data_IF_587471853851
#
_entry.id   IF_587471853851
#
_cell.length_a   1.000
_cell.length_b   1.000
_cell.length_c   1.000
_cell.angle_alpha   90.00
_cell.angle_beta   90.00
_cell.angle_gamma   90.00
#
_symmetry.space_group_name_H-M   'P 1'
#
loop_
_entity.id
_entity.type
_entity.pdbx_description
1 polymer ?
#
# COMPACT_ATOMS: atom_id res chain seq x y z
N UNK A 1 29.52 4.03 -14.81
CA UNK A 1 27.72 4.31 -14.14
C UNK A 1 27.23 3.22 -13.71
N UNK A 2 25.63 3.67 -12.86
CA UNK A 2 25.09 3.04 -12.17
C UNK A 2 24.82 1.71 -12.73
N UNK A 3 24.75 0.94 -14.28
CA UNK A 3 24.53 0.16 -14.99
C UNK A 3 25.98 -0.47 -14.94
N UNK A 4 27.16 0.01 -14.80
CA UNK A 4 28.32 -1.05 -14.70
C UNK A 4 28.60 -1.57 -13.13
N UNK A 5 27.34 -0.91 -12.10
CA UNK A 5 27.77 -1.35 -11.02
C UNK A 5 27.07 -2.45 -10.68
N UNK A 6 25.85 -2.60 -11.47
CA UNK A 6 24.63 -3.60 -11.32
C UNK A 6 25.12 -5.01 -11.82
N UNK A 7 26.04 -4.63 -13.01
CA UNK A 7 26.81 -6.09 -13.56
C UNK A 7 27.90 -6.79 -12.80
N UNK A 8 28.09 -5.79 -12.40
CA UNK A 8 29.62 -6.23 -11.17
C UNK A 8 28.92 -7.18 -9.95
N UNK A 9 27.68 -6.39 -9.89
CA UNK A 9 26.64 -6.74 -8.32
C UNK A 9 26.41 -8.64 -9.12
N UNK A 10 25.64 -8.22 -10.54
CA UNK A 10 25.31 -9.81 -11.11
C UNK A 10 26.32 -10.79 -10.90
N UNK A 11 27.76 -10.53 -11.62
CA UNK A 11 29.24 -11.41 -11.98
C UNK A 11 29.54 -11.88 -10.51
N UNK A 12 29.54 -10.97 -9.25
CA UNK A 12 30.17 -10.98 -8.23
C UNK A 12 29.15 -12.40 -7.58
N UNK A 13 27.73 -12.23 -7.29
CA UNK A 13 26.40 -13.43 -7.49
C UNK A 13 26.86 -14.27 -7.97
N UNK A 14 26.59 -14.10 -9.32
CA UNK A 14 26.54 -15.84 -10.12
C UNK A 14 27.87 -16.75 -10.18
N UNK A 15 29.02 -15.94 -8.64
CA UNK A 15 30.29 -17.21 -9.00
C UNK A 15 30.18 -17.98 -7.48
N UNK A 16 28.45 -17.80 -7.17
CA UNK A 16 28.15 -18.36 -5.82
C UNK A 16 26.17 -18.59 -6.30
N UNK A 17 25.54 -19.55 -6.66
CA UNK A 17 24.57 -19.84 -7.64
C UNK A 17 23.74 -19.78 -6.18
N UNK A 18 23.82 -20.68 -5.04
CA UNK A 18 22.91 -20.49 -4.06
C UNK A 18 22.55 -18.74 -3.45
N UNK A 19 23.68 -18.20 -3.33
CA UNK A 19 23.70 -16.55 -3.07
C UNK A 19 22.74 -15.71 -3.97
N UNK A 20 22.94 -16.15 -5.30
CA UNK A 20 22.51 -15.19 -6.62
C UNK A 20 20.76 -15.43 -6.53
N UNK A 21 20.27 -16.96 -6.03
CA UNK A 21 18.57 -16.97 -6.24
C UNK A 21 18.91 -16.67 -5.01
N UNK A 22 18.95 -16.59 -3.85
CA UNK A 22 18.65 -16.05 -2.71
C UNK A 22 18.50 -14.30 -2.91
N UNK A 23 19.04 -13.77 -3.32
CA UNK A 23 19.25 -12.13 -4.04
C UNK A 23 18.55 -11.79 -5.18
N UNK A 24 18.06 -12.72 -6.00
CA UNK A 24 17.15 -12.59 -7.16
C UNK A 24 15.65 -12.64 -6.45
N UNK A 25 15.73 -13.42 -5.02
CA UNK A 25 14.20 -14.04 -4.70
C UNK A 25 13.50 -12.24 -3.71
N UNK A 26 14.93 -11.88 -3.22
CA UNK A 26 14.72 -10.86 -1.80
C UNK A 26 14.64 -9.45 -2.79
N UNK A 27 15.02 -9.10 -4.22
CA UNK A 27 15.08 -8.14 -4.86
C UNK A 27 13.33 -7.81 -5.78
N UNK A 28 13.22 -9.78 -6.05
CA UNK A 28 11.86 -9.53 -6.03
C UNK A 28 10.55 -9.00 -5.59
N UNK A 29 10.89 -9.65 -3.93
CA UNK A 29 9.87 -9.57 -3.03
C UNK A 29 9.82 -7.93 -3.00
N UNK A 30 10.87 -7.32 -2.66
CA UNK A 30 10.91 -5.67 -2.43
C UNK A 30 10.38 -5.27 -3.10
N UNK A 31 9.96 -5.30 -4.84
CA UNK A 31 9.73 -4.89 -5.84
C UNK A 31 8.03 -5.16 -5.41
N UNK A 32 7.51 -6.01 -5.26
CA UNK A 32 6.51 -6.34 -5.17
C UNK A 32 5.80 -5.83 -4.12
N UNK A 33 6.30 -5.77 -3.21
CA UNK A 33 5.94 -4.92 -1.63
C UNK A 33 5.43 -3.34 -1.93
N UNK A 34 6.69 -3.00 -2.69
CA UNK A 34 6.95 -1.14 -2.90
C UNK A 34 5.49 -0.97 -4.20
N UNK A 35 5.22 -1.74 -5.06
CA UNK A 35 4.37 -1.95 -6.08
C UNK A 35 2.65 -2.21 -5.19
N UNK A 36 2.38 -2.74 -4.26
CA UNK A 36 1.42 -3.13 -3.42
C UNK A 36 1.76 -2.02 -2.48
N UNK A 37 2.72 -1.27 -1.69
CA UNK A 37 2.54 -0.18 -0.93
C UNK A 37 1.56 0.86 -1.52
N UNK A 38 2.74 1.54 -3.24
CA UNK A 38 2.37 2.61 -4.11
C UNK A 38 0.78 2.30 -4.29
N UNK A 39 0.52 1.14 -4.69
CA UNK A 39 -0.78 0.73 -4.73
C UNK A 39 -1.95 1.73 -3.53
N UNK A 40 -2.15 0.88 -2.36
CA UNK A 40 -2.58 1.20 -1.33
C UNK A 40 -2.16 2.74 -1.59
N UNK A 41 -1.13 3.55 -1.40
CA UNK A 41 -1.16 4.79 -1.28
C UNK A 41 -2.25 5.47 -2.09
N UNK A 42 -1.72 5.22 -3.43
CA UNK A 42 -2.70 6.09 -4.23
C UNK A 42 -4.01 5.54 -4.06
N UNK A 43 -4.76 4.64 -3.95
CA UNK A 43 -5.86 4.32 -3.45
C UNK A 43 -6.49 4.89 -2.38
N UNK A 44 -5.70 5.28 -1.57
CA UNK A 44 -6.33 6.31 -0.27
C UNK A 44 -6.11 7.47 -0.45
N UNK A 45 -5.37 8.10 -1.32
CA UNK A 45 -5.24 9.45 -1.74
C UNK A 45 -6.28 9.68 -2.51
N UNK A 46 -6.95 8.41 -3.23
CA UNK A 46 -8.15 8.77 -4.49
C UNK A 46 -7.28 9.46 -5.68
N UNK A 47 -6.24 8.74 -5.91
CA UNK A 47 -5.71 8.55 -7.15
C UNK A 47 -6.17 7.53 -8.04
N UNK A 48 -7.02 7.54 -8.37
CA UNK A 48 -7.58 7.07 -9.34
C UNK A 48 -6.76 6.06 -10.79
N UNK A 49 -6.58 7.30 -11.51
CA UNK A 49 -5.69 6.71 -13.05
C UNK A 49 -4.17 6.35 -12.39
N UNK A 50 -3.49 6.25 -11.25
CA UNK A 50 -2.38 5.96 -11.00
C UNK A 50 -2.47 4.54 -10.46
N UNK A 51 -3.69 4.33 -9.29
CA UNK A 51 -4.11 3.07 -8.99
C UNK A 51 -4.80 1.83 -10.18
N UNK A 52 -5.05 2.24 -10.85
CA UNK A 52 -5.74 1.98 -12.27
C UNK A 52 -4.02 1.65 -12.94
N UNK A 53 -3.46 2.34 -13.24
CA UNK A 53 -1.79 2.06 -13.88
C UNK A 53 -1.44 1.00 -12.91
N UNK A 54 -1.22 1.29 -11.94
CA UNK A 54 -0.65 0.45 -10.52
C UNK A 54 -1.39 -1.48 -11.05
N UNK A 55 -1.97 -1.08 -11.21
CA UNK A 55 -3.05 -2.89 -11.31
C UNK A 55 -2.76 -3.08 -12.73
N UNK A 56 -3.10 -2.58 -13.38
CA UNK A 56 -2.57 -2.92 -14.78
C UNK A 56 -1.07 -3.26 -14.76
N UNK A 57 -0.22 -3.01 -14.35
CA UNK A 57 1.48 -3.32 -14.84
C UNK A 57 1.60 -4.14 -14.08
N UNK A 58 0.76 -4.48 -13.09
CA UNK A 58 1.09 -5.67 -12.08
C UNK A 58 0.08 -7.23 -12.43
N UNK A 59 0.36 -7.82 -12.27
CA UNK A 59 -0.49 -9.08 -12.55
C UNK A 59 -0.53 -9.99 -11.28
N UNK A 60 -0.90 -9.06 -10.03
CA UNK A 60 -1.18 -9.42 -9.25
C UNK A 60 -2.02 -10.66 -8.79
N UNK A 61 -1.82 -11.74 -8.11
CA UNK A 61 -2.03 -12.95 -8.14
C UNK A 61 -3.13 -13.09 -6.81
N UNK A 62 -3.88 -14.55 -6.72
CA UNK A 62 -4.71 -14.45 -4.85
C UNK A 62 -3.65 -14.57 -4.10
N UNK A 63 -2.58 -15.11 -4.22
CA UNK A 63 -1.60 -15.01 -3.42
C UNK A 63 -1.21 -13.56 -2.61
N UNK A 64 -0.72 -13.13 -3.68
CA UNK A 64 -0.62 -11.79 -3.46
C UNK A 64 -1.92 -10.89 -2.39
N UNK A 65 -2.88 -11.08 -3.01
CA UNK A 65 -4.19 -10.64 -2.38
C UNK A 65 -4.28 -10.55 -0.72
N UNK A 66 -3.53 -11.54 0.04
CA UNK A 66 -3.08 -11.66 0.97
C UNK A 66 -2.20 -10.70 1.68
N UNK A 67 -0.97 -10.40 0.91
CA UNK A 67 -0.42 -9.34 1.97
C UNK A 67 -0.72 -7.94 1.30
N UNK A 68 -1.81 -7.92 0.31
CA UNK A 68 -2.32 -6.45 -0.12
C UNK A 68 -3.29 -6.04 0.98
N UNK A 69 -3.76 -6.82 1.44
CA UNK A 69 -4.67 -6.40 2.58
C UNK A 69 -4.24 -6.58 3.64
N UNK A 70 -2.87 -7.24 4.27
CA UNK A 70 -2.10 -7.02 5.24
C UNK A 70 -1.37 -5.60 5.75
N UNK A 71 -0.34 -5.49 4.31
CA UNK A 71 -0.23 -4.02 4.06
C UNK A 71 -1.28 -3.07 4.45
N UNK A 72 -2.64 -2.95 3.40
CA UNK A 72 -3.41 -1.93 3.58
C UNK A 72 -4.07 -1.88 5.07
N UNK A 73 -4.59 -2.65 6.00
CA UNK A 73 -4.88 -2.55 7.29
C UNK A 73 -3.55 -2.29 8.07
N UNK A 74 -2.25 -2.57 7.90
CA UNK A 74 -1.44 -1.46 9.01
C UNK A 74 -1.39 -0.21 7.95
N UNK A 75 -1.48 -0.20 7.10
CA UNK A 75 -1.85 1.73 6.31
C UNK A 75 -2.93 2.11 7.04
N UNK A 76 -4.06 1.38 7.27
CA UNK A 76 -4.83 2.57 7.90
C UNK A 76 -5.34 2.52 8.96
N UNK A 77 -4.24 1.79 9.95
CA UNK A 77 -4.28 1.92 11.63
C UNK A 77 -3.19 2.87 11.51
N UNK A 78 -1.78 2.82 11.07
CA UNK A 78 -1.17 4.67 10.95
C UNK A 78 -2.25 5.72 10.64
N UNK A 79 -2.84 5.76 9.33
CA UNK A 79 -3.44 7.22 9.09
C UNK A 79 -4.74 7.09 10.24
N UNK A 80 -5.43 5.78 10.67
CA UNK A 80 -6.26 6.12 11.53
C UNK A 80 -6.18 7.06 12.88
N UNK A 81 -4.94 6.70 13.55
CA UNK A 81 -4.03 7.61 14.14
C UNK A 81 -3.37 8.95 14.05
N UNK A 82 -3.32 8.79 12.78
CA UNK A 82 -3.17 10.77 12.24
C UNK A 82 -4.37 11.53 12.36
N UNK A 83 -5.13 11.12 12.05
CA UNK A 83 -6.05 11.20 11.80
C UNK A 83 -6.93 11.51 13.22
N UNK A 84 -7.15 11.13 14.31
CA UNK A 84 -7.90 10.98 15.78
C UNK A 84 -6.37 12.33 16.00
N UNK A 85 -5.51 12.58 15.99
CA UNK A 85 -4.85 13.75 15.97
C UNK A 85 -4.83 15.10 15.90
N UNK A 86 -4.98 14.72 13.92
CA UNK A 86 -5.50 15.91 13.25
C UNK A 86 -6.87 16.35 14.00
N UNK A 87 -7.80 15.82 13.96
CA UNK A 87 -9.14 15.85 15.18
C UNK A 87 -9.25 16.00 16.33
N UNK A 88 -8.10 16.56 17.45
CA UNK A 88 -7.78 16.89 18.04
C UNK A 88 -7.32 18.44 18.36
N UNK A 89 -6.38 18.43 17.14
CA UNK A 89 -6.02 19.63 17.11
C UNK A 89 -6.04 20.85 15.77
N UNK A 90 -6.41 20.22 14.92
CA UNK A 90 -6.95 21.06 13.80
C UNK A 90 -6.22 21.43 13.33
N UNK A 91 -4.30 21.37 13.25
CA UNK A 91 -3.36 21.82 12.64
C UNK A 91 -2.81 20.27 11.88
N UNK A 92 -2.99 20.38 10.45
CA UNK A 92 -2.23 18.92 9.66
C UNK A 92 -0.72 18.78 9.34
N UNK A 93 -0.01 20.37 9.53
CA UNK A 93 1.63 20.17 9.71
C UNK A 93 1.98 19.88 11.02
N UNK A 94 1.46 20.26 12.28
CA UNK A 94 1.80 19.54 13.32
C UNK A 94 1.23 18.27 13.76
N UNK A 95 0.27 17.50 12.45
CA UNK A 95 0.15 15.89 13.26
C UNK A 95 1.37 15.05 12.33
N UNK A 96 1.76 16.08 11.11
CA UNK A 96 2.96 15.55 10.25
C UNK A 96 4.22 15.18 10.77
N UNK A 97 3.96 16.32 11.25
CA UNK A 97 5.69 16.48 12.03
C UNK A 97 6.04 16.33 13.04
N UNK A 98 4.88 15.81 13.96
CA UNK A 98 5.38 15.28 15.74
C UNK A 98 4.97 13.92 15.20
N UNK A 99 3.83 13.41 14.12
CA UNK A 99 4.09 11.98 13.95
C UNK A 99 5.18 11.06 14.70
N UNK A 100 4.56 9.88 15.35
CA UNK A 100 5.96 8.66 15.66
C UNK A 100 5.08 7.37 15.34
N UNK A 101 5.54 6.72 14.64
CA UNK A 101 7.25 6.82 14.34
C UNK A 101 7.25 8.16 13.44
N UNK A 102 8.15 8.76 12.87
CA UNK A 102 8.10 10.18 12.08
C UNK A 102 7.64 9.24 10.48
N UNK A 103 7.52 10.62 9.76
CA UNK A 103 6.95 10.04 8.39
C UNK A 103 8.30 10.45 7.68
N UNK A 104 8.20 9.51 6.59
CA UNK A 104 9.50 9.65 5.35
C UNK A 104 9.45 10.81 5.10
N UNK A 105 10.58 11.61 4.59
CA UNK A 105 9.89 12.73 4.23
C UNK A 105 8.93 12.88 2.42
N UNK A 106 9.45 11.81 1.74
CA UNK A 106 8.51 11.74 0.47
C UNK A 106 7.42 11.24 0.59
N UNK A 107 6.89 10.67 1.60
CA UNK A 107 5.78 10.28 1.65
C UNK A 107 4.46 11.07 2.55
N UNK A 108 5.02 12.75 3.19
CA UNK A 108 4.44 13.52 3.71
C UNK A 108 3.18 14.11 3.06
N UNK A 109 3.96 14.58 1.52
CA UNK A 109 2.15 15.18 1.37
C UNK A 109 1.28 14.47 0.67
N UNK A 110 1.64 13.07 0.60
CA UNK A 110 0.35 11.86 0.23
C UNK A 110 -0.33 11.87 1.38
N UNK A 111 0.87 11.05 2.57
CA UNK A 111 -0.18 11.52 3.72
C UNK A 111 -1.04 12.23 4.14
N UNK A 112 -0.58 13.34 4.18
CA UNK A 112 -1.30 14.79 4.26
C UNK A 112 -2.67 14.78 3.50
N UNK A 113 -2.79 14.72 1.76
CA UNK A 113 -3.56 14.10 1.31
C UNK A 113 -4.99 12.99 1.93
N UNK A 114 -4.44 12.00 2.37
CA UNK A 114 -5.27 10.49 2.84
C UNK A 114 -5.46 11.20 4.01
N UNK A 115 -5.29 11.82 5.19
CA UNK A 115 -6.01 12.07 6.32
C UNK A 115 -6.52 13.47 6.08
N UNK A 116 -6.49 14.32 5.25
CA UNK A 116 -7.05 15.17 4.64
C UNK A 116 -8.66 14.43 4.40
N UNK A 117 -8.72 13.40 3.57
CA UNK A 117 -9.63 13.25 2.64
C UNK A 117 -10.84 12.02 3.66
N UNK A 118 -9.58 11.01 4.69
CA UNK A 118 -10.48 10.03 5.66
C UNK A 118 -10.80 10.35 7.00
N UNK A 119 -12.02 10.72 7.60
CA UNK A 119 -12.11 11.10 8.83
C UNK A 119 -11.78 9.63 9.52
N UNK A 120 -11.56 9.52 10.64
CA UNK A 120 -11.72 8.03 11.83
C UNK A 120 -12.75 7.48 12.07
N UNK A 121 -14.04 7.99 11.31
CA UNK A 121 -15.07 7.50 11.32
C UNK A 121 -15.62 6.12 9.48
N UNK A 122 -14.64 6.84 8.81
CA UNK A 122 -14.61 6.33 7.26
C UNK A 122 -13.21 5.82 7.41
N UNK A 123 -12.14 5.28 7.93
CA UNK A 123 -11.19 5.06 8.22
C UNK A 123 -11.81 3.30 9.00
N UNK A 124 -12.15 4.06 10.14
CA UNK A 124 -12.85 2.59 10.73
C UNK A 124 -13.88 1.42 10.07
N UNK A 125 -14.37 1.88 8.79
CA UNK A 125 -15.28 1.62 8.00
C UNK A 125 -14.68 0.53 7.26
N UNK A 126 -13.63 0.93 6.68
CA UNK A 126 -12.47 0.62 5.44
C UNK A 126 -12.10 -0.58 6.71
N UNK A 127 -11.88 -0.52 7.70
CA UNK A 127 -11.05 -1.61 8.42
C UNK A 127 -12.26 -2.64 8.77
N UNK A 128 -13.54 -2.91 8.78
CA UNK A 128 -14.48 -3.42 8.66
C UNK A 128 -14.14 -4.29 7.74
N UNK A 129 -14.17 -3.52 6.88
CA UNK A 129 -14.97 -4.00 4.91
C UNK A 129 -13.59 -5.06 4.55
N UNK A 130 -12.40 -4.71 5.20
CA UNK A 130 -11.54 -5.55 4.58
C UNK A 130 -11.23 -6.57 5.59
N UNK A 131 -11.74 -6.69 6.22
CA UNK A 131 -11.84 -7.57 7.65
C UNK A 131 -12.89 -8.55 7.09
N UNK A 132 -13.76 -8.10 6.20
CA UNK A 132 -14.95 -8.96 5.67
C UNK A 132 -14.79 -9.43 4.14
N UNK A 133 -13.50 -9.04 3.67
CA UNK A 133 -13.43 -9.19 2.35
C UNK A 133 -12.15 -10.51 3.27
N UNK A 134 -11.41 -10.51 3.69
CA UNK A 134 -10.27 -11.27 4.51
C UNK A 134 -11.10 -12.74 4.62
N UNK A 135 -12.26 -12.43 5.43
CA UNK A 135 -13.27 -13.71 5.73
C UNK A 135 -13.72 -14.47 4.32
N UNK A 136 -14.22 -13.81 3.64
CA UNK A 136 -14.72 -14.26 2.04
C UNK A 136 -13.41 -14.61 1.05
N UNK A 137 -12.39 -14.16 1.22
CA UNK A 137 -11.16 -14.71 1.07
C UNK A 137 -10.79 -16.27 1.23
N UNK A 138 -11.04 -16.35 3.01
CA UNK A 138 -10.68 -17.50 3.24
C UNK A 138 -11.75 -18.79 2.98
N UNK A 139 -13.12 -18.36 3.10
CA UNK A 139 -13.86 -18.88 2.68
C UNK A 139 -13.79 -19.68 0.78
N UNK A 140 -13.17 -18.94 0.28
CA UNK A 140 -13.01 -19.16 -0.96
C UNK A 140 -12.22 -18.33 -1.85
N UNK A 141 -10.94 -19.05 -1.79
CA UNK A 141 -9.57 -18.08 -2.19
C UNK A 141 -9.48 -17.49 -3.77
N UNK A 142 -10.27 -18.48 -4.45
CA UNK A 142 -10.49 -18.18 -6.50
C UNK A 142 -10.95 -16.49 -6.54
N UNK A 143 -11.72 -16.24 -5.27
CA UNK A 143 -12.13 -14.97 -5.96
C UNK A 143 -11.40 -13.40 -4.96
N UNK A 144 -10.77 -14.16 -4.81
CA UNK A 144 -9.52 -13.09 -3.77
C UNK A 144 -9.32 -11.94 -4.88
N UNK A 145 -8.65 -12.02 -6.07
CA UNK A 145 -8.54 -10.77 -7.03
C UNK A 145 -9.94 -9.72 -7.29
N UNK A 146 -10.39 -10.21 -7.35
CA UNK A 146 -11.98 -10.01 -7.51
C UNK A 146 -12.51 -8.86 -6.44
N UNK A 147 -12.56 -9.59 -5.58
CA UNK A 147 -12.85 -8.85 -3.88
C UNK A 147 -12.04 -7.86 -3.73
N UNK A 148 -10.74 -7.83 -4.32
CA UNK A 148 -9.28 -7.16 -3.74
C UNK A 148 -9.67 -5.79 -4.59
N UNK A 149 -9.80 -6.48 -5.68
CA UNK A 149 -9.82 -5.14 -7.10
C UNK A 149 -10.98 -4.50 -7.09
N UNK A 150 -12.11 -5.01 -6.76
CA UNK A 150 -12.96 -4.15 -6.87
C UNK A 150 -13.20 -3.41 -5.58
N UNK A 151 -12.75 -3.57 -4.22
CA UNK A 151 -12.32 -2.59 -3.26
C UNK A 151 -11.50 -1.90 -3.12
N UNK A 152 -10.51 -1.81 -4.42
CA UNK A 152 -9.62 -0.91 -4.41
C UNK A 152 -10.09 0.25 -5.61
N UNK A 153 -10.85 -0.54 -6.30
CA UNK A 153 -11.17 0.37 -7.50
C UNK A 153 -12.56 1.64 -7.00
N UNK A 154 -13.17 0.96 -5.61
CA UNK A 154 -14.35 1.23 -5.43
C UNK A 154 -14.03 2.75 -4.29
N UNK A 155 -12.60 2.32 -3.56
CA UNK A 155 -12.17 3.28 -2.42
C UNK A 155 -10.99 4.13 -3.16
N UNK A 156 -10.90 3.84 -4.71
CA UNK A 156 -9.89 5.10 -5.21
C UNK A 156 -10.48 6.19 -6.13
N UNK A 157 -12.02 5.89 -5.96
CA UNK A 157 -13.04 7.04 -7.37
C UNK A 157 -13.44 7.84 -5.93
N UNK A 158 -13.28 9.39 -6.74
CA UNK A 158 -13.86 10.41 -5.80
C UNK A 158 -14.79 10.26 -6.18
N UNK A 159 -15.75 9.73 -4.98
CA UNK A 159 -17.25 9.78 -4.85
C UNK A 159 -17.82 10.95 -4.33
N UNK A 160 -18.60 11.28 -5.28
CA UNK A 160 -19.31 12.87 -4.71
C UNK A 160 -20.18 12.14 -3.41
N UNK A 161 -19.95 13.00 -2.21
CA UNK A 161 -21.04 12.21 -1.32
C UNK A 161 -22.84 12.86 -1.15
N UNK A 162 -23.12 12.07 -1.59
CA UNK A 162 -24.78 12.17 -1.28
C UNK A 162 -24.99 11.90 0.33
#
# INVERSE_FOLDING_TARGET
GLLKNELQKIEFYSKNKKLTSEAILKLTNLTENFSMSELIDNCLAKNQKKTILILNENNFSNEDCIQIIRLFLNKLKKILQLSKELEKNNNLEKTISEARPPIFWKDKEITKKQISIWKTKNIKNLIYKLNEIELSMKKNFNISINLVTNFILEQSTLKTNN
#
